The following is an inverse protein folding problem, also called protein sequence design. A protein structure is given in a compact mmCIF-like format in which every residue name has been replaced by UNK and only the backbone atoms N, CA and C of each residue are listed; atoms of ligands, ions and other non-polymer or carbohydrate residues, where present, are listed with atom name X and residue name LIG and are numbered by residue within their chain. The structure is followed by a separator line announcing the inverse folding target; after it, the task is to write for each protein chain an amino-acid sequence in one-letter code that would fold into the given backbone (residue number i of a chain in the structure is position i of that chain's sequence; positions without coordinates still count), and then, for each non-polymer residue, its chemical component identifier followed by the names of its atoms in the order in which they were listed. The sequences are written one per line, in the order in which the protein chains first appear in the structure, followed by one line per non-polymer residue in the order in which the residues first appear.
data_IF_409414109124
#
_entry.id   IF_409414109124
#
_cell.length_a   1.000
_cell.length_b   1.000
_cell.length_c   1.000
_cell.angle_alpha   90.00
_cell.angle_beta   90.00
_cell.angle_gamma   90.00
#
_symmetry.space_group_name_H-M   'P 1'
#
loop_
_entity.id
_entity.type
_entity.pdbx_description
1 polymer ?
#
# COMPACT_ATOMS: atom_id res chain seq x y z
N UNK A 1 24.32 12.03 6.24
CA UNK A 1 22.89 11.44 6.84
C UNK A 1 22.78 10.10 7.31
N UNK A 2 22.57 9.78 8.58
CA UNK A 2 22.13 8.31 9.17
C UNK A 2 22.01 7.95 7.88
N UNK A 3 21.81 6.15 7.96
CA UNK A 3 20.90 5.35 7.38
C UNK A 3 19.81 5.21 8.26
N UNK A 4 18.65 5.19 7.57
CA UNK A 4 17.25 5.58 8.19
C UNK A 4 16.98 3.64 8.63
N UNK A 5 16.57 3.19 9.80
CA UNK A 5 16.58 2.06 10.35
C UNK A 5 15.21 1.70 10.34
N UNK A 6 14.93 0.51 9.04
CA UNK A 6 13.89 0.00 8.59
C UNK A 6 13.66 -1.32 10.06
N UNK A 7 12.34 -1.47 10.04
CA UNK A 7 11.55 -2.66 11.07
C UNK A 7 10.99 -3.39 10.25
N UNK A 8 11.10 -4.49 10.84
CA UNK A 8 9.37 -5.49 10.14
C UNK A 8 8.16 -5.10 11.41
N UNK A 9 7.43 -4.75 10.90
CA UNK A 9 5.74 -4.65 11.57
C UNK A 9 5.36 -5.99 12.29
N UNK A 10 5.10 -5.69 13.47
CA UNK A 10 4.52 -6.25 13.77
C UNK A 10 2.91 -6.47 14.40
N UNK A 11 1.55 -6.81 15.05
CA UNK A 11 0.35 -6.76 14.84
C UNK A 11 -0.04 -5.81 15.87
N UNK A 12 1.38 -5.06 16.64
CA UNK A 12 0.88 -4.11 17.77
C UNK A 12 1.78 -3.01 16.93
N UNK A 13 1.96 -3.00 15.48
CA UNK A 13 2.92 -1.59 14.86
C UNK A 13 1.57 -1.79 13.35
N UNK A 14 0.47 -2.16 13.20
CA UNK A 14 -0.61 -2.16 12.78
C UNK A 14 -0.90 -0.32 12.41
N UNK A 15 -1.76 -0.26 13.26
CA UNK A 15 -2.21 1.28 13.72
C UNK A 15 -1.44 2.48 13.00
N UNK A 16 -0.16 2.70 13.77
CA UNK A 16 0.91 3.48 13.26
C UNK A 16 1.29 3.28 11.74
N UNK A 17 1.63 2.35 11.31
CA UNK A 17 2.34 2.12 9.84
C UNK A 17 1.10 2.66 9.17
N UNK A 18 -0.63 2.26 9.35
CA UNK A 18 -1.32 2.20 8.58
C UNK A 18 -1.85 3.88 8.47
N UNK A 19 -1.17 4.26 9.55
CA UNK A 19 -1.66 5.34 9.90
C UNK A 19 -0.38 6.63 9.17
N UNK A 20 0.59 6.40 9.33
CA UNK A 20 1.93 7.14 8.16
C UNK A 20 1.44 6.73 6.70
N UNK A 21 0.64 5.69 6.16
CA UNK A 21 -0.10 5.50 4.39
C UNK A 21 -0.42 6.24 4.43
N UNK A 22 -1.63 6.36 5.05
CA UNK A 22 -2.67 7.22 4.58
C UNK A 22 -2.48 8.47 4.59
N UNK A 23 -1.77 9.01 5.61
CA UNK A 23 -0.86 10.64 5.20
C UNK A 23 -0.41 10.83 4.38
N UNK A 24 0.76 9.76 3.67
CA UNK A 24 1.43 9.80 2.41
C UNK A 24 0.38 9.75 1.50
N UNK A 25 -0.90 8.94 1.51
CA UNK A 25 -1.85 9.15 0.21
C UNK A 25 -2.65 10.77 -0.04
N UNK A 26 -2.44 11.44 1.03
CA UNK A 26 -3.52 12.23 1.48
C UNK A 26 -4.10 13.35 0.00
N UNK A 27 -2.66 12.89 -0.63
CA UNK A 27 -2.90 13.77 -2.02
C UNK A 27 -2.56 13.11 -3.33
N UNK A 28 -2.97 11.60 -3.05
CA UNK A 28 -2.76 10.88 -3.94
C UNK A 28 -4.02 10.48 -5.14
N UNK A 29 -3.64 10.67 -6.53
CA UNK A 29 -4.55 11.33 -7.62
C UNK A 29 -6.24 9.91 -7.79
N UNK A 30 -5.60 8.88 -7.40
CA UNK A 30 -6.89 7.54 -7.52
C UNK A 30 -7.38 7.41 -5.63
N UNK A 31 -6.61 7.82 -5.16
CA UNK A 31 -7.17 7.67 -3.37
C UNK A 31 -8.32 8.72 -3.88
N UNK A 32 -7.96 10.29 -3.79
CA UNK A 32 -8.76 11.36 -3.79
C UNK A 32 -9.89 11.38 -4.73
N UNK A 33 -9.69 10.23 -6.02
CA UNK A 33 -10.83 10.34 -6.91
C UNK A 33 -11.83 9.63 -6.23
N UNK A 34 -11.36 8.51 -5.79
CA UNK A 34 -12.42 7.96 -5.31
C UNK A 34 -13.29 8.20 -3.75
N UNK A 35 -12.45 8.82 -3.05
CA UNK A 35 -13.19 9.25 -1.96
C UNK A 35 -12.54 11.21 -1.99
N UNK A 36 -12.99 12.01 -3.07
CA UNK A 36 -12.77 13.23 -3.03
C UNK A 36 -12.68 14.40 -1.45
N UNK A 37 -13.65 13.98 -0.86
CA UNK A 37 -14.17 14.63 0.50
C UNK A 37 -13.07 13.85 1.59
N UNK A 38 -12.21 15.03 2.21
CA UNK A 38 -11.30 15.10 3.17
C UNK A 38 -11.88 14.42 4.85
N UNK A 39 -12.90 14.16 4.57
CA UNK A 39 -13.26 13.53 6.24
C UNK A 39 -13.86 12.40 5.25
N UNK A 40 -14.71 11.90 4.20
CA UNK A 40 -14.48 10.81 3.63
C UNK A 40 -13.16 9.73 3.10
N UNK A 41 -12.27 10.29 3.28
CA UNK A 41 -11.16 10.07 2.83
C UNK A 41 -10.50 9.42 4.35
N UNK A 42 -10.25 10.38 5.05
CA UNK A 42 -9.85 9.52 6.70
C UNK A 42 -10.61 8.76 7.36
N UNK A 43 -11.49 8.42 7.09
CA UNK A 43 -12.82 7.40 7.50
C UNK A 43 -12.64 6.73 6.67
N UNK A 44 -12.75 6.28 5.46
CA UNK A 44 -12.65 4.96 4.44
C UNK A 44 -11.23 4.54 4.27
N UNK A 45 -10.28 5.32 3.38
CA UNK A 45 -9.02 5.06 3.60
C UNK A 45 -8.30 4.18 4.43
N UNK A 46 -8.64 3.92 5.30
CA UNK A 46 -7.54 2.92 6.54
C UNK A 46 -7.94 2.14 6.14
N UNK A 47 -9.61 1.61 6.26
CA UNK A 47 -10.12 0.47 5.96
C UNK A 47 -9.68 0.08 4.91
N UNK A 48 -9.66 0.95 3.35
CA UNK A 48 -9.09 0.63 2.06
C UNK A 48 -7.68 -0.07 2.29
N UNK A 49 -6.77 0.38 2.88
CA UNK A 49 -5.08 0.26 3.31
C UNK A 49 -5.07 -1.38 3.78
N UNK A 50 -6.42 -1.20 4.97
CA UNK A 50 -6.45 -2.90 5.64
C UNK A 50 -6.31 -3.54 4.84
N UNK A 51 -7.54 -3.63 3.77
CA UNK A 51 -8.20 -4.82 2.99
C UNK A 51 -7.17 -5.28 2.22
N UNK A 52 -6.59 -4.12 1.55
CA UNK A 52 -5.81 -4.48 0.52
C UNK A 52 -4.24 -4.84 0.82
N UNK A 53 -3.67 -4.45 2.11
CA UNK A 53 -2.35 -4.75 2.24
C UNK A 53 -2.34 -5.40 3.79
N UNK A 54 -3.27 -5.14 4.32
CA UNK A 54 -3.19 -5.48 5.67
C UNK A 54 -2.12 -7.21 6.12
N UNK A 55 -2.67 -7.91 5.35
CA UNK A 55 -2.45 -9.39 5.51
C UNK A 55 -0.91 -9.13 5.80
N UNK A 56 -0.25 -8.25 5.04
CA UNK A 56 1.51 -7.95 5.36
C UNK A 56 2.03 -7.95 6.86
N UNK A 57 0.99 -7.65 7.94
CA UNK A 57 1.41 -8.15 8.91
C UNK A 57 1.32 -8.91 9.35
N UNK A 58 0.83 -9.70 9.16
CA UNK A 58 0.45 -11.59 9.29
C UNK A 58 1.71 -12.32 9.13
N UNK A 59 2.53 -11.88 7.86
CA UNK A 59 2.97 -12.71 6.61
C UNK A 59 4.45 -12.07 6.96
N UNK A 60 5.01 -11.17 7.91
CA UNK A 60 6.26 -10.71 7.98
C UNK A 60 6.43 -9.95 6.71
N UNK A 61 5.53 -9.23 6.11
CA UNK A 61 5.89 -8.23 4.32
C UNK A 61 5.69 -6.70 5.01
N UNK A 62 5.36 -6.68 6.19
CA UNK A 62 4.76 -5.13 6.46
C UNK A 62 6.43 -4.70 7.07
N UNK A 63 6.73 -2.95 6.55
CA UNK A 63 7.80 -2.45 7.30
C UNK A 63 7.87 -1.46 7.23
N UNK A 64 8.64 -0.73 8.05
CA UNK A 64 8.18 0.64 8.40
C UNK A 64 10.17 1.53 8.62
N UNK A 65 9.73 2.66 8.77
CA UNK A 65 10.64 3.46 9.02
C UNK A 65 10.88 3.83 10.77
N UNK A 66 11.33 3.73 11.39
CA UNK A 66 11.81 3.67 12.59
C UNK A 66 11.04 5.34 13.09
N UNK A 67 10.25 5.22 13.95
CA UNK A 67 9.23 6.63 14.67
C UNK A 67 8.42 6.50 13.48
N UNK A 68 7.65 5.38 12.38
CA UNK A 68 6.46 5.82 11.34
C UNK A 68 6.93 6.71 10.71
N UNK A 69 7.98 6.86 10.41
CA UNK A 69 8.12 8.13 9.16
C UNK A 69 7.37 7.85 7.62
N UNK A 70 7.62 6.20 7.43
CA UNK A 70 6.81 5.96 6.28
C UNK A 70 6.61 4.46 6.57
N UNK A 71 5.89 3.75 5.69
CA UNK A 71 5.78 2.58 5.64
C UNK A 71 5.33 1.85 4.52
N UNK A 72 5.77 0.72 4.35
CA UNK A 72 5.65 -0.22 2.80
C UNK A 72 5.31 -1.49 3.28
N UNK A 73 4.05 -2.26 3.01
CA UNK A 73 3.03 -3.27 3.06
C UNK A 73 3.07 -4.15 1.66
N UNK A 74 3.94 -5.37 2.15
CA UNK A 74 4.42 -6.48 0.64
C UNK A 74 3.62 -7.31 1.11
N UNK A 75 2.86 -8.07 0.57
CA UNK A 75 2.43 -9.18 0.14
C UNK A 75 2.90 -10.18 -0.68
N UNK A 76 3.65 -11.44 0.01
CA UNK A 76 4.70 -12.23 0.04
C UNK A 76 3.69 -13.20 -0.91
N UNK A 77 4.46 -14.03 -1.70
CA UNK A 77 3.97 -14.55 -2.90
C UNK A 77 3.01 -15.97 -2.24
N UNK A 78 1.96 -16.30 -2.51
CA UNK A 78 0.52 -16.83 -2.18
C UNK A 78 -0.57 -16.09 -1.57
N UNK A 79 0.40 -14.89 -0.41
CA UNK A 79 -0.46 -14.36 0.53
C UNK A 79 -1.64 -13.08 -0.92
N UNK A 80 -2.65 -12.98 -0.49
CA UNK A 80 -3.83 -12.05 -1.25
C UNK A 80 -4.25 -11.19 -0.24
N UNK A 81 -4.81 -10.07 -0.99
CA UNK A 81 -5.64 -9.40 0.02
C UNK A 81 -6.55 -9.58 0.53
N UNK A 82 -7.47 -8.91 1.37
CA UNK A 82 -8.77 -9.47 1.83
C UNK A 82 -10.15 -8.54 0.73
N UNK A 83 -10.32 -9.43 -0.38
CA UNK A 83 -11.00 -8.84 -1.16
C UNK A 83 -12.40 -9.20 -1.13
N UNK A 84 -13.24 -9.94 0.22
CA UNK A 84 -14.62 -9.20 0.35
C UNK A 84 -14.57 -8.25 1.25
N UNK A 85 -14.01 -7.74 1.93
CA UNK A 85 -13.37 -6.63 2.78
C UNK A 85 -13.47 -5.10 1.68
N UNK A 86 -12.32 -5.39 0.82
CA UNK A 86 -12.17 -4.71 -0.29
C UNK A 86 -13.76 -4.31 -1.29
N UNK A 87 -14.24 -5.41 -2.18
CA UNK A 87 -15.40 -5.45 -2.18
C UNK A 87 -16.49 -4.57 -0.97
N UNK A 88 -16.83 -5.11 -0.33
CA UNK A 88 -17.79 -5.01 0.85
C UNK A 88 -17.68 -3.15 1.45
N UNK A 89 -16.51 -2.35 1.07
CA UNK A 89 -15.63 -0.95 1.57
C UNK A 89 -16.49 -0.19 0.46
N UNK A 90 -16.12 -0.57 -0.74
CA UNK A 90 -16.11 0.32 -2.33
C UNK A 90 -17.36 0.14 -2.28
N UNK A 91 -18.64 -1.14 -2.21
CA UNK A 91 -19.91 -0.92 -2.53
C UNK A 91 -20.72 0.20 -1.42
N UNK A 92 -20.00 0.22 -0.20
CA UNK A 92 -20.49 1.03 0.67
C UNK A 92 -20.54 2.34 0.98
N UNK A 93 -19.13 2.50 0.50
CA UNK A 93 -18.46 4.43 0.08
C UNK A 93 -18.57 4.88 -0.53
N UNK A 94 -18.67 4.23 -1.53
CA UNK A 94 -18.48 4.75 -3.23
C UNK A 94 -19.46 5.12 -3.99
N UNK A 95 -19.53 6.60 -4.71
CA UNK A 95 -20.99 6.92 -5.04
C UNK A 95 -21.07 5.92 -6.14
N UNK A 96 -22.36 5.77 -6.72
CA UNK A 96 -22.87 5.05 -8.22
C UNK A 96 -21.85 5.30 -9.13
N UNK A 97 -21.72 6.41 -9.47
CA UNK A 97 -20.74 6.84 -10.54
C UNK A 97 -19.73 6.19 -10.03
N UNK A 98 -19.00 6.25 -9.25
CA UNK A 98 -17.39 5.99 -8.71
C UNK A 98 -17.22 4.40 -9.22
N UNK A 99 -18.50 4.12 -8.51
CA UNK A 99 -17.84 2.50 -8.65
C UNK A 99 -18.15 1.14 -9.70
N UNK A 100 -18.42 1.78 -10.75
CA UNK A 100 -18.48 1.50 -12.11
C UNK A 100 -17.11 1.16 -12.45
N UNK A 101 -16.70 2.68 -12.27
CA UNK A 101 -15.51 2.83 -13.34
C UNK A 101 -14.04 2.41 -12.42
N UNK A 102 -14.13 2.29 -10.75
CA UNK A 102 -13.39 2.06 -10.04
C UNK A 102 -13.10 0.20 -10.08
N UNK A 103 -14.42 -0.55 -10.46
CA UNK A 103 -14.25 -1.93 -10.39
C UNK A 103 -13.68 -2.02 -11.92
N UNK A 104 -13.77 -1.63 -13.03
CA UNK A 104 -13.78 -1.56 -13.90
C UNK A 104 -11.77 -1.36 -13.84
N UNK A 105 -11.51 -0.48 -13.12
CA UNK A 105 -10.20 -0.20 -13.16
C UNK A 105 -9.94 -1.32 -12.50
N UNK A 106 -9.99 -1.77 -11.46
CA UNK A 106 -9.39 -2.97 -10.54
C UNK A 106 -9.57 -4.41 -11.76
N UNK A 107 -10.45 -4.71 -12.22
CA UNK A 107 -10.59 -5.50 -13.24
C UNK A 107 -8.87 -5.17 -14.73
N UNK A 108 -9.03 -3.95 -14.93
CA UNK A 108 -7.89 -3.98 -15.84
C UNK A 108 -6.50 -4.14 -15.04
N UNK A 109 -6.43 -3.86 -13.47
CA UNK A 109 -5.57 -4.31 -13.06
C UNK A 109 -5.07 -5.97 -12.92
N UNK A 110 -6.15 -6.34 -12.65
CA UNK A 110 -6.03 -8.00 -12.68
C UNK A 110 -5.63 -8.39 -13.72
N UNK A 111 -6.19 -8.11 -14.91
CA UNK A 111 -5.37 -8.54 -16.11
C UNK A 111 -3.70 -8.77 -16.20
N UNK A 112 -3.43 -7.49 -15.46
CA UNK A 112 -1.76 -7.16 -15.87
C UNK A 112 -1.17 -7.91 -14.76
N UNK A 113 -2.33 -8.45 -13.35
CA UNK A 113 -1.52 -8.65 -12.73
C UNK A 113 -0.82 -9.92 -12.77
N UNK A 114 0.70 -10.06 -12.26
CA UNK A 114 1.44 -11.42 -12.81
C UNK A 114 0.38 -12.84 -12.06
N UNK A 115 0.37 -14.00 -13.10
CA UNK A 115 0.20 -15.34 -12.65
C UNK A 115 0.75 -16.23 -11.20
N UNK A 116 2.23 -16.05 -11.93
CA UNK A 116 3.28 -16.50 -11.40
C UNK A 116 3.39 -16.22 -9.64
N UNK A 117 3.69 -17.23 -8.81
CA UNK A 117 4.16 -16.33 -7.52
C UNK A 117 5.07 -15.37 -7.49
N UNK A 118 4.57 -14.09 -6.83
CA UNK A 118 5.54 -13.09 -6.59
C UNK A 118 5.03 -12.51 -5.00
N UNK A 119 5.94 -11.38 -5.09
CA UNK A 119 5.84 -10.18 -3.57
C UNK A 119 5.02 -9.44 -4.67
N UNK A 120 4.09 -8.77 -4.08
CA UNK A 120 3.01 -7.86 -4.61
C UNK A 120 2.89 -6.61 -3.37
N UNK A 121 3.47 -5.10 -4.07
CA UNK A 121 3.58 -4.05 -3.52
C UNK A 121 2.29 -3.46 -3.39
N UNK A 122 0.78 -3.64 -2.62
CA UNK A 122 -0.06 -2.81 -2.72
C UNK A 122 0.08 -1.10 -1.91
N UNK A 123 0.66 -1.17 -1.41
CA UNK A 123 1.56 -0.07 -0.40
C UNK A 123 3.00 0.37 -0.21
N UNK A 124 3.25 1.46 -0.53
CA UNK A 124 4.52 2.08 0.01
C UNK A 124 4.23 3.99 0.08
N UNK A 125 4.55 4.07 1.27
CA UNK A 125 4.34 5.56 1.70
C UNK A 125 5.05 6.61 3.05
N UNK A 126 5.58 7.55 2.64
CA UNK A 126 6.55 8.12 3.54
C UNK A 126 5.76 9.35 4.11
N UNK A 127 5.80 9.56 5.19
CA UNK A 127 4.99 10.96 5.80
C UNK A 127 5.43 12.47 4.47
N UNK A 128 4.39 13.20 4.56
CA UNK A 128 4.41 14.17 3.65
C UNK A 128 5.82 15.32 4.10
N UNK A 129 5.77 15.39 5.48
CA UNK A 129 7.01 16.27 5.70
C UNK A 129 8.44 15.31 6.02
N UNK A 130 8.60 13.78 5.69
CA UNK A 130 9.75 13.08 5.68
C UNK A 130 10.51 12.89 4.05
N UNK A 131 9.42 13.01 3.30
CA UNK A 131 10.01 12.89 1.79
C UNK A 131 11.08 13.78 1.36
N UNK A 132 11.91 13.02 0.25
CA UNK A 132 13.40 13.38 -0.03
C UNK A 132 14.50 13.20 0.82
N UNK A 133 14.55 12.61 1.64
CA UNK A 133 15.22 11.92 2.50
C UNK A 133 16.17 10.49 2.35
N UNK A 134 15.13 9.97 1.74
CA UNK A 134 15.56 8.64 0.48
C UNK A 134 14.96 7.18 1.82
N UNK A 135 13.97 7.69 2.38
CA UNK A 135 13.52 6.59 3.51
C UNK A 135 12.50 5.93 2.05
N UNK A 136 11.73 6.32 1.02
CA UNK A 136 11.15 5.05 0.20
C UNK A 136 11.82 4.02 -1.03
N UNK A 137 13.60 4.73 -0.77
CA UNK A 137 14.34 3.89 -1.38
C UNK A 137 14.74 2.59 -0.51
N UNK A 138 15.05 3.46 0.90
CA UNK A 138 15.48 2.19 1.95
C UNK A 138 14.24 1.33 2.48
N UNK A 139 13.49 1.45 2.03
CA UNK A 139 11.89 0.52 2.69
C UNK A 139 12.13 -0.44 1.06
N UNK A 140 11.93 0.40 -0.03
CA UNK A 140 12.16 -0.59 -1.29
C UNK A 140 13.55 -1.48 -1.27
N UNK A 141 14.46 -1.13 -1.25
CA UNK A 141 15.37 -2.07 -1.16
C UNK A 141 15.24 -3.03 0.05
N UNK A 142 14.98 -2.70 1.23
CA UNK A 142 14.96 -3.70 2.09
C UNK A 142 13.99 -4.93 1.96
N UNK A 143 12.67 -4.17 1.15
CA UNK A 143 11.89 -5.72 0.77
C UNK A 143 12.61 -5.87 -0.33
N UNK A 144 13.32 -5.60 -1.56
CA UNK A 144 13.85 -6.46 -2.40
C UNK A 144 14.87 -7.44 -2.36
N UNK A 145 15.70 -7.02 -1.01
CA UNK A 145 16.77 -7.85 -0.61
C UNK A 145 16.00 -9.43 -0.42
N UNK A 146 15.00 -9.16 0.32
CA UNK A 146 13.63 -10.56 0.66
C UNK A 146 13.35 -11.45 -0.68
N UNK A 147 12.86 -10.47 -1.47
CA UNK A 147 12.59 -10.74 -2.89
C UNK A 147 13.81 -11.57 -3.77
N UNK A 148 14.86 -11.21 -3.29
CA UNK A 148 15.91 -11.41 -4.05
C UNK A 148 16.52 -13.22 -3.25
N UNK A 149 16.27 -12.79 -2.24
CA UNK A 149 16.61 -14.31 -1.31
C UNK A 149 15.93 -14.99 -1.76
N UNK A 150 14.63 -14.76 -1.74
CA UNK A 150 13.41 -16.05 -1.84
C UNK A 150 13.37 -16.27 -4.09
N UNK A 151 14.21 -15.37 -4.15
CA UNK A 151 14.49 -15.95 -6.07
C UNK A 151 12.99 -15.41 -6.72
N UNK A 152 11.82 -14.71 -6.34
CA UNK A 152 10.95 -14.41 -6.29
C UNK A 152 10.67 -12.90 -7.18
N UNK A 153 10.19 -12.57 -8.56
CA UNK A 153 9.73 -11.13 -9.29
C UNK A 153 8.95 -10.38 -7.84
N UNK A 154 8.86 -9.23 -7.81
CA UNK A 154 8.30 -8.14 -7.24
C UNK A 154 7.97 -7.28 -8.44
N UNK A 155 6.15 -7.09 -7.98
CA UNK A 155 5.15 -6.25 -8.67
C UNK A 155 4.92 -5.22 -8.00
N UNK A 156 4.22 -4.08 -8.80
CA UNK A 156 3.19 -3.12 -8.34
C UNK A 156 2.45 -2.58 -9.11
N UNK A 157 1.49 -1.59 -8.56
CA UNK A 157 0.92 -0.68 -9.33
C UNK A 157 1.07 0.90 -9.05
N UNK A 158 1.26 1.54 -9.93
CA UNK A 158 1.09 3.10 -9.00
C UNK A 158 0.21 3.77 -9.87
N UNK A 159 -0.83 4.39 -8.80
CA UNK A 159 -1.80 5.49 -8.71
C UNK A 159 -1.33 6.84 -9.05
N UNK A 160 -0.16 7.21 -9.27
CA UNK A 160 0.33 8.19 -9.19
C UNK A 160 1.84 8.55 -10.14
N UNK A 161 1.29 8.80 -11.75
CA UNK A 161 2.18 9.33 -12.27
C UNK A 161 3.57 9.86 -12.57
N UNK A 162 3.72 10.31 -11.40
CA UNK A 162 4.84 11.40 -10.83
C UNK A 162 5.91 9.94 -10.07
N UNK A 163 5.62 8.68 -10.34
CA UNK A 163 6.56 7.42 -9.45
C UNK A 163 7.36 6.74 -10.45
N UNK A 164 6.89 7.30 -12.14
CA UNK A 164 7.04 6.71 -12.58
C UNK A 164 8.18 6.86 -13.46
N UNK A 165 9.36 6.38 -13.74
CA UNK A 165 10.31 7.23 -14.12
C UNK A 165 10.54 7.69 -15.49
#
# INVERSE_FOLDING_TARGET
MATPIIKTATASDEAPAIAAVVLAFSADPAARWTWPDPQQYLMHFPGFVKALGGNAFAHGGAYYVDGYAGAALWLPPEVRPDEDALVALLQRTGSASVQEDLFAVFEQMERYHPRDPHWYLPFIGIHPSEQGKGYGAALMKHALDACDRDHAPAYLESSNPKNIP
#
